data_IF_031759448994
#
_entry.id   IF_031759448994
#
_cell.length_a   1.000
_cell.length_b   1.000
_cell.length_c   1.000
_cell.angle_alpha   90.00
_cell.angle_beta   90.00
_cell.angle_gamma   90.00
#
_symmetry.space_group_name_H-M   'P 1'
#
loop_
_entity.id
_entity.type
_entity.pdbx_description
1 polymer ?
#
# COMPACT_ATOMS: atom_id res chain seq x y z
N UNK A 1 19.92 61.34 -27.65
CA UNK A 1 19.64 60.25 -26.77
C UNK A 1 18.13 59.33 -26.68
N UNK A 2 17.73 58.21 -27.27
CA UNK A 2 18.63 57.12 -27.10
C UNK A 2 18.15 56.44 -26.11
N UNK A 3 17.50 55.47 -25.64
CA UNK A 3 16.80 54.36 -26.28
C UNK A 3 15.68 53.85 -26.28
N UNK A 4 14.77 53.41 -26.84
CA UNK A 4 13.80 52.21 -26.46
C UNK A 4 14.64 51.01 -25.87
N UNK A 5 13.56 50.03 -24.83
CA UNK A 5 13.96 48.52 -24.77
C UNK A 5 12.14 48.31 -24.86
N UNK A 6 11.88 47.57 -25.68
CA UNK A 6 10.77 46.62 -25.80
C UNK A 6 10.78 45.13 -24.55
N UNK A 7 10.05 44.77 -23.90
CA UNK A 7 10.30 43.50 -23.70
C UNK A 7 8.92 42.80 -24.39
N UNK A 8 8.68 42.09 -25.01
CA UNK A 8 7.66 41.51 -25.69
C UNK A 8 7.47 40.16 -24.51
N UNK A 9 5.91 40.08 -24.65
CA UNK A 9 4.89 39.53 -24.33
C UNK A 9 5.49 38.12 -24.31
N UNK A 10 4.82 36.95 -22.74
CA UNK A 10 3.56 36.27 -22.86
C UNK A 10 2.89 35.96 -21.82
N UNK A 11 1.67 36.24 -21.78
CA UNK A 11 0.31 35.78 -21.38
C UNK A 11 0.79 33.79 -21.16
N UNK A 12 1.19 33.62 -19.69
CA UNK A 12 0.61 32.34 -19.47
C UNK A 12 -0.30 32.00 -18.86
N UNK A 13 -1.64 32.43 -18.93
CA UNK A 13 -2.62 31.69 -17.82
C UNK A 13 -2.79 30.48 -18.19
N UNK A 14 -2.01 29.73 -16.92
CA UNK A 14 -2.93 28.50 -16.33
C UNK A 14 -3.75 28.84 -15.14
N UNK A 15 -5.01 28.94 -15.71
CA UNK A 15 -5.91 28.72 -14.80
C UNK A 15 -5.56 26.85 -14.34
N UNK A 16 -5.87 27.06 -13.31
CA UNK A 16 -5.84 25.78 -12.50
C UNK A 16 -6.82 25.87 -11.68
N UNK A 17 -8.12 25.90 -11.93
CA UNK A 17 -9.37 25.25 -11.22
C UNK A 17 -9.19 23.93 -11.07
N UNK A 18 -9.16 23.53 -9.95
CA UNK A 18 -10.17 22.20 -9.38
C UNK A 18 -9.49 22.02 -7.96
N UNK A 19 -10.18 22.00 -6.76
CA UNK A 19 -9.41 21.26 -5.71
C UNK A 19 -9.81 20.14 -5.48
N UNK A 20 -8.81 19.06 -5.28
CA UNK A 20 -8.72 18.10 -5.04
C UNK A 20 -9.10 18.08 -3.50
N UNK A 21 -9.84 18.63 -2.87
CA UNK A 21 -9.92 18.58 -1.36
C UNK A 21 -11.36 17.99 -1.24
N UNK A 22 -11.68 16.80 -1.22
CA UNK A 22 -12.27 15.85 0.03
C UNK A 22 -12.38 14.65 0.18
N UNK A 23 -11.62 14.80 1.47
CA UNK A 23 -11.64 13.25 2.50
C UNK A 23 -11.27 12.08 2.12
N UNK A 24 -9.99 11.61 1.71
CA UNK A 24 -9.25 10.30 2.00
C UNK A 24 -7.94 10.19 2.62
N UNK A 25 -8.41 10.33 4.11
CA UNK A 25 -7.53 10.16 5.24
C UNK A 25 -6.51 11.62 5.94
N UNK A 26 -7.05 11.75 6.86
CA UNK A 26 -6.17 12.69 7.52
C UNK A 26 -4.31 12.19 7.52
N UNK A 27 -3.98 12.07 6.32
CA UNK A 27 -2.46 11.66 6.16
C UNK A 27 -1.38 13.11 5.97
N UNK A 28 -1.02 13.04 7.17
CA UNK A 28 0.57 13.53 7.04
C UNK A 28 1.04 13.42 5.84
N UNK A 29 1.40 15.05 5.29
CA UNK A 29 1.85 15.12 3.82
C UNK A 29 3.57 15.36 4.35
N UNK A 30 4.40 14.63 3.80
CA UNK A 30 5.98 14.90 3.67
C UNK A 30 6.49 15.22 2.15
N UNK A 31 6.72 16.82 1.60
CA UNK A 31 7.57 16.62 0.32
C UNK A 31 8.75 16.28 0.68
N UNK A 32 8.67 15.10 -0.27
CA UNK A 32 10.17 14.51 -0.14
C UNK A 32 10.82 14.71 -1.85
N UNK A 33 12.13 14.96 -2.28
CA UNK A 33 13.05 14.20 -3.77
C UNK A 33 13.33 12.93 -3.73
N UNK A 34 12.34 12.95 -5.15
CA UNK A 34 13.16 11.45 -5.30
C UNK A 34 14.71 11.66 -5.75
N UNK A 35 15.58 10.78 -5.57
CA UNK A 35 17.45 11.21 -5.70
C UNK A 35 18.14 9.78 -5.87
N UNK A 36 18.57 9.79 -6.61
CA UNK A 36 19.51 8.71 -6.79
C UNK A 36 20.63 8.06 -5.49
N UNK A 37 20.30 6.57 -5.52
CA UNK A 37 20.99 6.14 -4.35
C UNK A 37 21.83 5.09 -5.05
N UNK A 38 22.96 4.79 -5.52
CA UNK A 38 23.55 3.56 -6.13
C UNK A 38 22.76 3.50 -7.26
N UNK A 39 22.59 2.39 -8.11
CA UNK A 39 21.65 2.21 -9.40
C UNK A 39 20.21 2.50 -9.42
N UNK A 40 19.90 2.99 -8.34
CA UNK A 40 18.19 2.60 -8.19
C UNK A 40 18.10 4.24 -7.79
N UNK A 41 16.82 4.62 -7.98
CA UNK A 41 15.80 5.93 -7.43
C UNK A 41 15.34 5.22 -5.88
N UNK A 42 15.51 6.83 -5.29
CA UNK A 42 15.29 6.37 -4.11
C UNK A 42 14.30 7.91 -3.28
N UNK A 43 13.38 7.78 -2.51
CA UNK A 43 12.63 8.75 -1.77
C UNK A 43 12.64 8.52 -0.21
N UNK A 44 13.24 9.82 0.69
CA UNK A 44 13.46 9.14 1.95
C UNK A 44 12.40 9.26 2.84
N UNK A 45 12.23 8.17 3.42
CA UNK A 45 10.62 8.03 4.81
C UNK A 45 11.08 9.00 5.87
N UNK A 46 10.21 9.93 6.26
CA UNK A 46 10.68 9.81 7.53
C UNK A 46 10.42 9.12 8.59
N UNK A 47 11.27 9.06 9.82
CA UNK A 47 11.06 8.06 10.73
C UNK A 47 9.49 8.05 11.27
N UNK A 48 8.83 9.18 11.48
CA UNK A 48 7.22 9.29 11.97
C UNK A 48 6.46 8.18 10.87
N UNK A 49 6.73 8.91 9.52
CA UNK A 49 5.75 7.59 8.94
C UNK A 49 5.93 6.49 9.26
N UNK A 50 7.63 5.61 9.10
CA UNK A 50 7.76 4.27 9.44
C UNK A 50 6.77 4.03 10.79
N UNK A 51 6.95 4.83 12.12
CA UNK A 51 6.59 4.27 13.00
C UNK A 51 4.83 4.41 12.94
N UNK A 52 4.11 5.41 12.02
CA UNK A 52 3.11 4.88 12.03
C UNK A 52 2.04 3.99 11.47
N UNK A 53 3.13 3.59 10.12
CA UNK A 53 2.76 2.18 9.55
C UNK A 53 3.54 1.21 10.19
N UNK A 54 3.98 1.43 11.20
CA UNK A 54 4.68 0.25 11.98
C UNK A 54 5.44 -0.84 11.27
N UNK A 55 6.20 -0.18 10.61
CA UNK A 55 7.27 -0.47 9.47
C UNK A 55 8.65 -0.01 10.57
N UNK A 56 9.91 -0.87 10.17
CA UNK A 56 11.03 -0.57 10.84
C UNK A 56 12.02 -0.96 9.32
N UNK A 57 13.36 -0.15 10.13
CA UNK A 57 14.28 -0.42 8.93
C UNK A 57 15.23 -1.50 8.42
N UNK A 58 14.88 -2.18 7.09
CA UNK A 58 14.84 -3.52 6.51
C UNK A 58 13.42 -4.43 6.42
N UNK A 59 12.51 -3.67 6.92
CA UNK A 59 11.54 -4.38 6.66
C UNK A 59 10.88 -4.27 5.04
N UNK A 60 10.57 -5.89 4.30
CA UNK A 60 9.88 -5.66 2.85
C UNK A 60 8.45 -4.79 2.66
N UNK A 61 8.37 -3.90 1.99
CA UNK A 61 7.28 -3.24 1.26
C UNK A 61 7.35 -3.46 -0.37
N UNK A 62 6.26 -3.68 -0.61
CA UNK A 62 5.69 -3.48 -1.99
C UNK A 62 4.87 -2.40 -2.17
N UNK A 63 5.58 -1.41 -3.65
CA UNK A 63 5.02 -0.34 -3.83
C UNK A 63 3.84 -1.04 -5.28
N UNK A 64 2.70 -0.55 -4.89
CA UNK A 64 2.00 -0.86 -5.71
C UNK A 64 1.63 0.90 -6.39
N UNK A 65 1.52 0.99 -8.09
CA UNK A 65 0.92 1.89 -8.72
C UNK A 65 -0.61 1.77 -9.21
N UNK A 66 -1.56 2.78 -8.54
CA UNK A 66 -2.54 2.59 -8.80
C UNK A 66 -2.50 3.55 -10.28
N UNK A 67 -3.86 3.24 -10.55
CA UNK A 67 -4.21 3.32 -12.19
C UNK A 67 -4.29 4.96 -12.69
N UNK A 68 -5.37 5.76 -11.08
CA UNK A 68 -4.53 7.34 -11.22
C UNK A 68 -2.96 8.02 -11.59
N UNK A 69 -2.17 6.58 -10.81
CA UNK A 69 -0.79 7.03 -10.95
C UNK A 69 -0.04 7.34 -9.27
N UNK A 70 -1.50 7.09 -8.26
CA UNK A 70 -0.84 6.80 -6.78
C UNK A 70 0.05 5.96 -6.62
N UNK A 71 1.17 6.21 -6.15
CA UNK A 71 2.35 5.26 -5.52
C UNK A 71 1.59 4.89 -3.76
N UNK A 72 1.48 3.56 -3.66
CA UNK A 72 0.61 3.19 -2.18
C UNK A 72 2.27 2.19 -2.27
N UNK A 73 2.01 2.70 -0.56
CA UNK A 73 3.45 1.66 -0.23
C UNK A 73 2.78 0.56 0.91
N UNK A 74 3.09 -0.33 0.89
CA UNK A 74 2.16 -1.76 1.62
C UNK A 74 3.44 -2.55 2.03
N UNK A 75 2.92 -2.28 3.62
CA UNK A 75 3.76 -3.46 4.48
C UNK A 75 3.87 -5.03 3.52
N UNK A 76 4.63 -5.68 2.98
CA UNK A 76 5.11 -6.93 2.74
C UNK A 76 4.54 -8.19 4.09
N UNK A 77 3.21 -7.85 4.48
CA UNK A 77 2.68 -9.09 5.92
C UNK A 77 3.30 -10.47 5.48
N UNK A 78 4.25 -10.90 5.77
CA UNK A 78 4.84 -12.32 5.44
C UNK A 78 3.71 -13.13 6.17
N UNK A 79 2.38 -13.47 5.75
CA UNK A 79 1.57 -14.59 6.89
C UNK A 79 2.86 -15.94 7.21
N UNK A 80 2.61 -15.49 8.63
CA UNK A 80 3.79 -17.03 9.33
C UNK A 80 2.54 -17.56 9.24
N UNK A 81 2.77 -19.31 8.75
CA UNK A 81 2.28 -20.38 8.65
C UNK A 81 1.57 -20.87 9.75
N UNK A 82 2.96 -20.85 10.60
CA UNK A 82 2.87 -21.57 11.84
C UNK A 82 1.72 -21.01 12.88
N UNK A 83 2.07 -19.52 12.76
CA UNK A 83 0.78 -19.04 13.75
C UNK A 83 -0.78 -18.94 12.99
N UNK A 84 -0.50 -18.82 11.68
CA UNK A 84 -1.84 -19.41 10.92
C UNK A 84 -2.35 -20.55 11.53
N UNK A 85 -1.62 -21.91 11.35
CA UNK A 85 -1.82 -23.07 11.46
C UNK A 85 -2.49 -23.34 12.98
N UNK A 86 -1.68 -22.52 13.96
CA UNK A 86 -2.25 -22.73 15.26
C UNK A 86 -3.05 -21.92 15.44
N UNK A 87 -3.56 -21.25 14.92
CA UNK A 87 -4.94 -20.18 14.90
C UNK A 87 -6.22 -21.47 14.08
N UNK A 88 -5.93 -21.65 13.08
CA UNK A 88 -7.04 -22.79 12.76
C UNK A 88 -7.06 -24.00 12.89
N UNK A 89 -5.87 -24.62 13.93
CA UNK A 89 -6.07 -25.37 14.87
C UNK A 89 -7.19 -25.32 16.11
N UNK A 90 -6.93 -24.33 16.91
CA UNK A 90 -7.75 -23.66 17.75
C UNK A 90 -9.40 -23.79 17.58
N UNK A 91 -9.41 -22.51 16.36
CA UNK A 91 -10.53 -22.89 16.01
C UNK A 91 -11.40 -23.86 15.34
N UNK A 92 -10.36 -24.79 14.98
CA UNK A 92 -11.23 -26.69 14.40
C UNK A 92 -11.57 -27.00 15.99
N UNK A 93 -10.64 -26.72 16.47
CA UNK A 93 -10.98 -27.85 18.11
C UNK A 93 -12.40 -27.00 19.01
N UNK A 94 -13.09 -25.97 18.34
CA UNK A 94 -14.10 -25.09 18.86
C UNK A 94 -15.52 -25.99 18.32
N UNK A 95 -14.99 -26.57 17.40
CA UNK A 95 -16.16 -27.03 16.24
C UNK A 95 -17.03 -28.66 16.73
N UNK A 96 -18.01 -29.02 16.93
CA UNK A 96 -18.49 -30.25 17.01
C UNK A 96 -18.02 -31.03 16.53
N UNK A 97 -17.33 -32.51 16.36
CA UNK A 97 -17.13 -33.43 15.50
C UNK A 97 -18.77 -34.04 15.13
N UNK A 98 -18.95 -34.08 13.71
CA UNK A 98 -20.12 -34.21 13.36
C UNK A 98 -19.72 -35.75 12.86
N UNK A 99 -20.89 -36.47 12.58
CA UNK A 99 -20.16 -37.90 11.86
C UNK A 99 -19.55 -38.09 10.71
N UNK A 100 -18.81 -38.92 10.58
CA UNK A 100 -18.18 -38.93 9.15
C UNK A 100 -18.96 -39.47 7.99
N UNK A 101 -19.10 -37.69 6.83
CA UNK A 101 -19.79 -38.02 5.98
C UNK A 101 -18.75 -39.35 5.07
N UNK A 102 -17.56 -39.10 5.13
CA UNK A 102 -17.25 -40.39 4.11
C UNK A 102 -17.26 -41.86 4.85
N UNK A 103 -17.52 -41.93 6.30
CA UNK A 103 -18.17 -43.07 6.28
C UNK A 103 -19.43 -43.67 6.21
N UNK A 104 -20.20 -42.66 6.07
CA UNK A 104 -21.60 -42.21 5.49
C UNK A 104 -21.68 -43.23 4.17
N UNK A 105 -21.07 -42.14 3.17
CA UNK A 105 -21.18 -42.40 1.76
C UNK A 105 -20.12 -44.31 1.62
N UNK A 106 -19.31 -44.42 1.83
CA UNK A 106 -18.56 -45.21 1.58
C UNK A 106 -19.58 -46.70 2.39
N UNK A 107 -20.70 -46.72 3.06
CA UNK A 107 -21.50 -47.19 3.69
C UNK A 107 -22.53 -47.51 2.88
N UNK A 108 -22.68 -46.90 2.19
CA UNK A 108 -23.73 -46.90 0.74
C UNK A 108 -23.22 -47.33 0.07
N UNK A 109 -22.10 -47.39 -0.73
CA UNK A 109 -21.30 -47.99 -1.61
C UNK A 109 -21.69 -49.04 -1.69
N UNK A 110 -22.97 -49.98 -0.78
CA UNK A 110 -22.91 -51.65 -1.19
C UNK A 110 -23.87 -52.00 -2.15
N UNK A 111 -23.30 -51.74 -3.40
CA UNK A 111 -24.12 -52.42 -4.78
C UNK A 111 -23.23 -52.81 -5.80
#
# INVERSE_FOLDING_TARGET
MSLQAAVIGRRCSLTQSRPQDRSADAGQHFPQAIRRWGNSLAVRLPADCLRQAGLQEGDQIDIVVGADGRLSLEPLRKLDRSVLAADLRQLQATMPLTPSVIEECRGGERW
#
